data_IF_061745827836
#
_entry.id   IF_061745827836
#
_cell.length_a   1.000
_cell.length_b   1.000
_cell.length_c   1.000
_cell.angle_alpha   90.00
_cell.angle_beta   90.00
_cell.angle_gamma   90.00
#
_symmetry.space_group_name_H-M   'P 1'
#
loop_
_entity.id
_entity.type
_entity.pdbx_description
1 polymer ?
#
# COMPACT_ATOMS: atom_id res chain seq x y z
N UNK A 1 38.21 -59.78 -2.49
CA UNK A 1 38.96 -59.12 -1.66
C UNK A 1 39.13 -57.31 -1.51
N UNK A 2 38.18 -56.76 -2.16
CA UNK A 2 38.59 -55.51 -2.17
C UNK A 2 37.18 -54.46 -1.55
N UNK A 3 36.60 -54.67 -0.70
CA UNK A 3 35.52 -54.40 -0.31
C UNK A 3 35.67 -53.26 1.38
N UNK A 4 36.93 -53.98 1.47
CA UNK A 4 37.47 -53.62 3.38
C UNK A 4 38.57 -52.51 3.72
N UNK A 5 38.65 -51.88 2.50
CA UNK A 5 39.35 -50.11 2.56
C UNK A 5 38.85 -49.50 2.49
N UNK A 6 37.42 -49.13 2.10
CA UNK A 6 36.95 -47.88 1.64
C UNK A 6 35.86 -47.83 3.05
N UNK A 7 35.58 -48.51 4.05
CA UNK A 7 35.09 -47.76 5.29
C UNK A 7 35.93 -47.47 6.61
N UNK A 8 37.60 -47.13 5.78
CA UNK A 8 38.21 -46.65 7.12
C UNK A 8 38.36 -44.78 6.59
N UNK A 9 37.97 -44.83 5.36
CA UNK A 9 38.49 -43.14 5.17
C UNK A 9 37.29 -42.69 5.32
N UNK A 10 36.09 -43.36 6.44
CA UNK A 10 35.08 -42.21 6.79
C UNK A 10 35.10 -41.82 8.12
N UNK A 11 36.30 -42.04 8.86
CA UNK A 11 36.04 -42.08 10.22
C UNK A 11 37.30 -41.12 10.75
N UNK A 12 37.68 -39.92 10.15
CA UNK A 12 39.01 -39.20 9.96
C UNK A 12 38.55 -37.70 9.65
N UNK A 13 37.08 -37.35 9.42
CA UNK A 13 36.26 -35.60 9.54
C UNK A 13 35.98 -35.14 10.04
N UNK A 14 35.88 -35.33 11.38
CA UNK A 14 35.33 -35.18 12.38
C UNK A 14 36.28 -34.07 13.53
N UNK A 15 37.19 -33.41 13.20
CA UNK A 15 38.10 -32.59 14.16
C UNK A 15 38.41 -31.14 13.62
N UNK A 16 37.68 -29.84 14.05
CA UNK A 16 38.24 -28.75 13.77
C UNK A 16 37.22 -28.08 13.03
N UNK A 17 36.02 -27.42 13.64
CA UNK A 17 35.03 -26.21 13.73
C UNK A 17 35.01 -25.38 15.33
N UNK A 18 35.94 -24.95 16.14
CA UNK A 18 35.57 -24.84 16.86
C UNK A 18 36.98 -23.41 17.66
N UNK A 19 37.01 -22.21 17.25
CA UNK A 19 37.32 -21.29 17.28
C UNK A 19 36.75 -20.06 16.71
N UNK A 20 35.81 -19.62 16.93
CA UNK A 20 35.69 -18.00 16.73
C UNK A 20 34.65 -17.53 17.82
N UNK A 21 34.63 -17.32 19.28
CA UNK A 21 33.63 -16.54 20.12
C UNK A 21 34.48 -15.85 20.92
N UNK A 22 35.58 -14.91 20.89
CA UNK A 22 35.71 -14.13 21.59
C UNK A 22 36.03 -12.42 20.90
N UNK A 23 35.03 -11.60 20.50
CA UNK A 23 35.31 -10.32 19.90
C UNK A 23 34.23 -9.68 20.06
N UNK A 24 33.91 -9.02 21.66
CA UNK A 24 32.21 -8.60 21.79
C UNK A 24 32.89 -7.12 22.65
N UNK A 25 33.14 -6.35 21.17
CA UNK A 25 32.97 -4.70 21.42
C UNK A 25 31.97 -4.20 21.19
N UNK A 26 31.67 -4.10 22.28
CA UNK A 26 29.73 -2.96 22.92
C UNK A 26 30.37 -1.62 22.26
N UNK A 27 29.65 -1.73 21.02
CA UNK A 27 29.26 -0.45 20.30
C UNK A 27 28.25 0.38 20.91
N UNK A 28 27.56 1.36 21.69
CA UNK A 28 26.06 2.16 22.01
C UNK A 28 25.35 1.61 21.04
N UNK A 29 24.85 0.42 20.34
CA UNK A 29 23.90 0.98 18.98
C UNK A 29 23.07 2.09 19.66
N UNK A 30 23.19 3.23 18.65
CA UNK A 30 22.46 4.25 18.27
C UNK A 30 20.76 3.42 17.01
N UNK A 31 20.07 2.92 17.67
CA UNK A 31 18.65 2.11 17.18
C UNK A 31 18.67 3.11 15.97
N UNK A 32 18.68 2.56 15.13
CA UNK A 32 18.14 3.22 13.43
C UNK A 32 16.70 3.12 13.83
N UNK A 33 16.27 4.27 13.63
CA UNK A 33 14.68 4.73 13.45
C UNK A 33 14.65 3.67 11.85
N UNK A 34 13.54 2.68 12.26
CA UNK A 34 13.11 2.21 11.18
C UNK A 34 12.37 3.43 10.82
N UNK A 35 12.68 3.54 9.13
CA UNK A 35 11.07 4.38 8.54
C UNK A 35 10.43 2.76 8.55
N UNK A 36 9.45 3.37 8.64
CA UNK A 36 7.80 2.76 8.01
C UNK A 36 8.63 1.78 7.15
N UNK A 37 8.36 0.61 6.68
CA UNK A 37 8.86 -0.40 5.16
C UNK A 37 6.97 -0.10 4.76
N UNK A 38 7.74 0.04 3.63
CA UNK A 38 6.82 -0.05 2.78
C UNK A 38 5.82 -1.09 2.43
N UNK A 39 4.54 -1.02 3.04
CA UNK A 39 3.53 -2.14 2.60
C UNK A 39 3.72 -2.83 1.12
N UNK A 40 3.64 -3.65 1.31
CA UNK A 40 4.00 -4.79 0.01
C UNK A 40 2.17 -4.42 -0.31
N UNK A 41 1.67 -4.70 -1.88
CA UNK A 41 0.65 -4.79 -2.32
C UNK A 41 -0.21 -6.17 -1.60
N UNK A 42 -1.31 -6.25 -1.55
CA UNK A 42 -1.76 -6.86 -0.62
C UNK A 42 -3.44 -7.74 -1.91
N UNK A 43 -3.53 -9.02 -1.82
CA UNK A 43 -4.58 -9.33 -2.80
C UNK A 43 -5.61 -9.55 -2.12
N UNK A 44 -6.69 -8.62 -2.61
CA UNK A 44 -8.17 -8.20 -1.98
C UNK A 44 -9.07 -8.86 -2.45
N UNK A 45 -9.56 -9.72 -3.78
CA UNK A 45 -10.47 -10.16 -4.87
C UNK A 45 -9.92 -10.46 -6.26
N UNK A 46 -11.09 -10.94 -7.00
CA UNK A 46 -10.98 -10.58 -8.13
C UNK A 46 -12.10 -9.98 -9.00
N UNK A 47 -12.10 -10.04 -9.99
CA UNK A 47 -12.77 -9.34 -10.82
C UNK A 47 -14.17 -10.91 -11.40
N UNK A 48 -15.20 -10.75 -10.39
CA UNK A 48 -16.50 -11.19 -10.39
C UNK A 48 -17.55 -10.90 -12.01
N UNK A 49 -17.60 -9.84 -12.05
CA UNK A 49 -18.48 -9.41 -13.24
C UNK A 49 -17.99 -8.13 -13.98
N UNK A 50 -18.04 -7.94 -15.42
CA UNK A 50 -18.11 -6.69 -15.77
C UNK A 50 -19.26 -6.39 -16.92
N UNK A 51 -20.14 -5.41 -16.45
CA UNK A 51 -21.12 -5.19 -16.47
C UNK A 51 -20.77 -4.56 -18.29
N UNK A 52 -22.21 -4.46 -19.09
CA UNK A 52 -21.95 -4.55 -20.72
C UNK A 52 -21.54 -3.45 -20.78
N UNK A 53 -21.95 -2.21 -20.20
CA UNK A 53 -21.36 -0.53 -20.53
C UNK A 53 -20.21 -0.12 -19.77
N UNK A 54 -19.03 -1.45 -19.28
CA UNK A 54 -17.50 -1.36 -19.17
C UNK A 54 -17.02 -0.16 -18.59
N UNK A 55 -17.90 0.47 -17.63
CA UNK A 55 -17.35 1.50 -16.91
C UNK A 55 -17.36 1.10 -15.65
N UNK A 56 -17.48 0.48 -15.07
CA UNK A 56 -17.28 -0.60 -13.50
C UNK A 56 -17.24 -1.87 -13.59
N UNK A 57 -16.60 -2.18 -12.64
CA UNK A 57 -16.06 -4.02 -12.35
C UNK A 57 -16.70 -4.27 -11.18
N UNK A 58 -17.45 -5.05 -10.79
CA UNK A 58 -17.28 -5.88 -9.65
C UNK A 58 -16.77 -6.91 -9.18
N UNK A 59 -16.08 -6.13 -7.81
CA UNK A 59 -14.86 -7.13 -7.62
C UNK A 59 -15.30 -8.11 -6.03
N UNK A 60 -15.67 -9.68 -6.38
CA UNK A 60 -15.51 -10.44 -5.36
C UNK A 60 -14.35 -10.26 -4.26
N UNK A 61 -14.91 -10.04 -3.16
CA UNK A 61 -13.94 -9.61 -2.06
C UNK A 61 -13.21 -11.22 -1.66
N UNK A 62 -12.14 -11.58 -1.65
CA UNK A 62 -11.82 -12.60 -0.46
C UNK A 62 -12.16 -12.50 1.07
N UNK A 63 -12.24 -11.47 1.55
CA UNK A 63 -12.89 -11.25 2.73
C UNK A 63 -13.02 -10.16 3.32
N UNK A 64 -13.14 -9.46 4.57
CA UNK A 64 -13.96 -8.32 4.67
C UNK A 64 -13.23 -6.66 3.94
N UNK A 65 -13.80 -6.13 3.32
CA UNK A 65 -13.52 -4.63 2.41
C UNK A 65 -13.38 -3.82 3.37
N UNK A 66 -12.21 -3.50 3.51
CA UNK A 66 -12.06 -2.37 4.25
C UNK A 66 -10.80 -1.33 2.94
N UNK A 67 -11.21 -1.91 2.23
CA UNK A 67 -10.36 -0.37 1.25
C UNK A 67 -11.06 1.15 1.17
N UNK A 68 -10.22 2.03 1.61
CA UNK A 68 -11.13 3.38 1.04
C UNK A 68 -11.66 3.66 -0.06
N UNK A 69 -12.51 4.13 0.09
CA UNK A 69 -13.35 5.11 -1.49
C UNK A 69 -12.41 5.87 -2.39
N UNK A 70 -12.34 5.97 -3.72
CA UNK A 70 -11.00 6.63 -4.24
C UNK A 70 -9.35 5.77 -4.46
N UNK A 71 -9.35 4.63 -3.80
CA UNK A 71 -8.27 4.09 -3.48
C UNK A 71 -7.68 3.49 -4.93
N UNK A 72 -6.88 3.29 -5.92
CA UNK A 72 -6.57 2.74 -6.78
C UNK A 72 -6.17 1.58 -6.44
N UNK A 73 -6.98 0.30 -6.69
CA UNK A 73 -6.49 -1.03 -7.14
C UNK A 73 -5.63 -1.07 -8.59
N UNK A 74 -4.98 -2.26 -8.58
CA UNK A 74 -4.53 -2.95 -9.61
C UNK A 74 -5.14 -4.19 -10.27
N UNK A 75 -5.30 -4.35 -11.35
CA UNK A 75 -5.61 -6.44 -11.46
C UNK A 75 -4.53 -6.84 -12.46
N UNK A 76 -4.30 -8.02 -11.83
CA UNK A 76 -3.37 -8.94 -12.73
C UNK A 76 -3.93 -9.72 -13.42
N UNK A 77 -4.06 -9.97 -14.88
CA UNK A 77 -4.76 -11.28 -15.58
C UNK A 77 -3.73 -12.22 -15.74
N UNK A 78 -3.70 -13.29 -16.09
CA UNK A 78 -3.22 -14.40 -16.95
C UNK A 78 -2.60 -13.26 -18.23
N UNK A 79 -1.38 -13.64 -18.50
CA UNK A 79 -0.24 -12.86 -19.48
C UNK A 79 0.37 -11.88 -19.31
N UNK A 80 -0.14 -11.17 -18.09
CA UNK A 80 0.55 -9.89 -17.65
C UNK A 80 -0.55 -9.14 -18.14
N UNK A 81 -1.59 -8.42 -18.21
CA UNK A 81 -2.88 -7.78 -18.79
C UNK A 81 -2.98 -7.06 -17.29
N UNK A 82 -3.05 -6.01 -17.23
CA UNK A 82 -2.55 -5.24 -15.85
C UNK A 82 -4.30 -4.15 -16.79
N UNK A 83 -4.67 -3.68 -14.97
CA UNK A 83 -5.63 -2.36 -15.71
C UNK A 83 -5.65 -1.75 -14.13
N UNK A 84 -6.20 -0.14 -14.31
CA UNK A 84 -6.20 0.42 -12.70
C UNK A 84 -7.61 0.43 -12.44
N UNK A 85 -8.12 0.49 -11.29
CA UNK A 85 -9.49 0.51 -11.12
C UNK A 85 -9.52 1.63 -9.78
N UNK A 86 -10.52 2.25 -9.69
CA UNK A 86 -11.11 3.23 -8.57
C UNK A 86 -12.31 2.41 -7.75
N UNK A 87 -11.89 2.44 -6.54
CA UNK A 87 -12.93 2.23 -5.79
C UNK A 87 -14.12 3.34 -5.47
N UNK A 88 -15.32 2.94 -5.73
CA UNK A 88 -16.50 3.87 -5.84
C UNK A 88 -16.77 3.66 -4.52
N UNK A 89 -16.41 2.61 -3.09
CA UNK A 89 -17.55 2.36 -1.85
C UNK A 89 -18.45 2.13 -1.94
N UNK A 90 -18.66 1.59 -3.16
CA UNK A 90 -20.42 0.69 -2.72
C UNK A 90 -19.85 -1.08 -2.97
N UNK A 91 -20.92 -1.29 -1.53
CA UNK A 91 -21.02 -2.75 -1.52
C UNK A 91 -22.04 -3.20 -1.34
N UNK A 92 -21.75 -4.55 -1.87
CA UNK A 92 -23.21 -5.44 -1.83
C UNK A 92 -22.44 -7.12 -1.24
N UNK A 93 -22.54 -6.92 0.14
CA UNK A 93 -22.23 -8.74 0.35
C UNK A 93 -20.43 -8.75 -0.11
N UNK A 94 -20.22 -9.83 -0.62
CA UNK A 94 -18.95 -9.72 -0.71
C UNK A 94 -18.11 -9.27 -1.91
N UNK A 95 -18.91 -8.42 -2.63
CA UNK A 95 -19.18 -7.55 -4.45
C UNK A 95 -18.75 -5.90 -3.58
N UNK A 96 -17.78 -6.10 -3.97
CA UNK A 96 -17.43 -4.17 -4.19
C UNK A 96 -17.32 -3.70 -5.81
N UNK A 97 -18.03 -2.54 -6.07
CA UNK A 97 -17.93 -1.75 -7.02
C UNK A 97 -16.75 -1.03 -7.54
N UNK A 98 -15.80 -1.10 -8.56
CA UNK A 98 -15.64 -0.04 -9.25
C UNK A 98 -15.02 0.02 -10.22
N UNK A 99 -14.64 1.87 -10.32
CA UNK A 99 -15.06 2.01 -12.42
C UNK A 99 -13.59 1.41 -12.67
N UNK A 100 -13.49 1.44 -13.84
CA UNK A 100 -12.39 1.08 -14.72
C UNK A 100 -11.91 2.12 -15.24
N UNK A 101 -10.52 2.39 -14.60
CA UNK A 101 -9.81 3.99 -15.30
C UNK A 101 -8.38 3.70 -16.37
N UNK A 102 -7.92 2.41 -16.41
CA UNK A 102 -7.31 2.33 -17.69
C UNK A 102 -7.07 0.61 -18.15
N UNK A 103 -6.64 0.30 -18.62
CA UNK A 103 -6.12 -1.06 -19.31
C UNK A 103 -7.51 -2.06 -19.61
N UNK A 104 -6.73 -2.73 -19.40
CA UNK A 104 -8.22 -4.33 -19.65
C UNK A 104 -8.09 -5.12 -18.93
N UNK A 105 -9.57 -5.52 -18.30
CA UNK A 105 -9.97 -6.26 -17.53
C UNK A 105 -11.00 -7.42 -17.59
N UNK A 106 -10.37 -8.95 -17.51
CA UNK A 106 -11.49 -10.02 -17.48
C UNK A 106 -12.05 -10.55 -16.15
N UNK A 107 -12.90 -11.48 -16.37
CA UNK A 107 -13.55 -11.86 -15.32
C UNK A 107 -12.91 -13.07 -14.79
N UNK A 108 -12.47 -12.85 -13.57
CA UNK A 108 -11.38 -14.09 -13.12
C UNK A 108 -9.95 -13.31 -12.63
N UNK A 109 -9.43 -11.95 -13.27
CA UNK A 109 -8.19 -11.49 -13.09
C UNK A 109 -8.33 -10.76 -11.60
N UNK A 110 -7.21 -11.00 -10.64
CA UNK A 110 -6.64 -10.91 -9.96
C UNK A 110 -6.67 -9.27 -9.39
N UNK A 111 -7.23 -9.04 -8.05
CA UNK A 111 -6.84 -7.69 -7.88
C UNK A 111 -6.31 -7.52 -6.54
N UNK A 112 -5.50 -5.75 -6.53
CA UNK A 112 -4.57 -6.10 -5.77
C UNK A 112 -4.25 -4.40 -4.81
N UNK A 113 -4.37 -4.25 -3.56
CA UNK A 113 -4.26 -2.99 -3.08
C UNK A 113 -2.94 -2.64 -3.30
N UNK A 114 -2.66 -1.18 -3.65
CA UNK A 114 -1.26 -0.40 -3.79
C UNK A 114 -1.53 0.11 -2.83
N UNK A 115 -0.67 0.07 -1.78
CA UNK A 115 -0.39 0.83 -0.18
C UNK A 115 0.53 1.97 -0.58
N UNK A 116 0.11 3.45 -1.12
CA UNK A 116 0.74 4.72 -1.37
C UNK A 116 0.69 4.98 0.40
N UNK A 117 2.06 4.82 0.92
CA UNK A 117 1.78 6.03 2.44
C UNK A 117 1.42 7.47 2.22
N UNK A 118 0.41 7.40 2.82
CA UNK A 118 -0.58 8.55 3.01
C UNK A 118 0.59 9.39 3.43
N UNK A 119 1.20 10.60 2.62
CA UNK A 119 1.72 11.83 3.28
C UNK A 119 1.14 12.14 4.79
N UNK A 120 2.41 12.05 5.81
CA UNK A 120 1.35 12.73 7.19
C UNK A 120 1.23 14.07 7.12
N UNK A 121 -0.53 14.19 7.19
CA UNK A 121 -0.57 15.60 7.48
C UNK A 121 0.21 16.25 8.90
N UNK A 122 0.85 17.08 8.02
CA UNK A 122 1.67 18.00 9.23
C UNK A 122 0.75 18.65 9.78
N UNK A 123 0.43 18.52 10.90
CA UNK A 123 -0.67 18.77 11.84
C UNK A 123 0.61 20.46 12.31
N UNK A 124 -0.50 21.43 11.27
CA UNK A 124 0.19 22.51 11.49
C UNK A 124 -0.24 22.98 12.92
N UNK A 125 0.32 23.04 13.58
CA UNK A 125 0.34 23.70 15.20
C UNK A 125 -0.56 24.97 14.56
N UNK A 126 -1.19 25.68 14.69
CA UNK A 126 -1.62 27.17 14.79
C UNK A 126 -0.36 27.82 15.47
N UNK A 127 0.13 28.94 15.16
CA UNK A 127 0.24 29.57 16.10
C UNK A 127 -1.11 30.33 16.97
N UNK A 128 -1.03 29.77 18.45
CA UNK A 128 -1.67 30.47 19.36
C UNK A 128 -1.38 32.11 19.16
N UNK A 129 -2.04 32.36 18.67
CA UNK A 129 -2.34 34.04 18.90
C UNK A 129 -3.15 33.87 20.01
N UNK A 130 -3.14 35.02 21.24
CA UNK A 130 -3.57 35.05 22.15
C UNK A 130 -4.46 36.48 21.51
N UNK A 131 -6.14 36.42 21.82
CA UNK A 131 -7.63 37.43 22.01
C UNK A 131 -6.67 38.46 22.74
N UNK A 132 -7.05 39.89 22.23
CA UNK A 132 -8.72 40.64 21.77
C UNK A 132 -7.90 41.79 22.23
N UNK A 133 -9.11 43.17 21.86
CA UNK A 133 -10.18 43.64 21.48
C UNK A 133 -10.17 44.92 20.33
N UNK A 134 -11.61 44.64 19.88
CA UNK A 134 -11.74 45.72 19.13
C UNK A 134 -11.27 47.14 17.74
N UNK A 135 -12.03 47.18 16.71
CA UNK A 135 -12.68 48.31 16.50
C UNK A 135 -13.38 48.10 15.41
N UNK A 136 -14.91 48.89 15.12
CA UNK A 136 -15.25 48.81 13.98
C UNK A 136 -15.02 49.44 12.90
N UNK A 137 -15.71 49.22 11.54
CA UNK A 137 -15.68 49.86 10.77
C UNK A 137 -16.59 49.27 9.23
N UNK A 138 -17.89 48.83 9.02
CA UNK A 138 -18.72 49.54 8.02
C UNK A 138 -19.14 48.97 6.87
N UNK A 139 -20.12 48.50 6.83
CA UNK A 139 -20.44 47.96 5.32
C UNK A 139 -20.17 49.39 4.27
N UNK A 140 -19.42 49.20 3.23
CA UNK A 140 -20.19 49.79 1.67
C UNK A 140 -19.99 48.50 0.80
N UNK A 141 -21.22 48.45 -0.21
CA UNK A 141 -20.90 47.45 -1.52
C UNK A 141 -21.81 48.99 -2.48
N UNK A 142 -21.50 48.88 -3.52
CA UNK A 142 -22.10 49.57 -4.51
C UNK A 142 -21.47 50.69 -5.07
N UNK A 143 -21.22 51.22 -6.46
CA UNK A 143 -22.08 50.84 -7.32
C UNK A 143 -20.98 50.64 -8.79
N UNK A 144 -21.22 50.31 -9.87
CA UNK A 144 -20.72 50.32 -11.11
C UNK A 144 -21.53 51.85 -11.90
N UNK A 145 -20.60 52.21 -13.06
CA UNK A 145 -20.97 52.86 -14.78
C UNK A 145 -20.72 54.41 -14.18
N UNK A 146 -19.72 54.41 -14.94
CA UNK A 146 -19.77 55.72 -16.29
C UNK A 146 -18.44 56.39 -16.74
N UNK A 147 -17.80 55.50 -18.08
CA UNK A 147 -16.96 56.35 -18.65
C UNK A 147 -17.10 56.44 -19.96
N UNK A 148 -17.77 57.03 -20.71
CA UNK A 148 -17.72 58.59 -21.68
C UNK A 148 -17.35 57.54 -22.95
#
# INVERSE_FOLDING_TARGET
>A
MKSLHLLWILAASSLVLTHCAAFKSTKPDKKPQEKPAAEAPALVGRIASIPADKRFVLIQSYGSWNIETGTILTTRGPEGRTANLLTTGEKLGQFAAADLQSGEVKVGDAVYSRHVPKPAETVNEAPKSPETPENQQKTEIENVQKNN
#
